data_IF_715538964448
#
_entry.id   IF_715538964448
#
_cell.length_a   1.000
_cell.length_b   1.000
_cell.length_c   1.000
_cell.angle_alpha   90.00
_cell.angle_beta   90.00
_cell.angle_gamma   90.00
#
_symmetry.space_group_name_H-M   'P 1'
#
loop_
_entity.id
_entity.type
_entity.pdbx_description
1 polymer ?
#
# COMPACT_ATOMS: atom_id res chain seq x y z
N UNK A 1 -8.65 29.87 -9.18
CA UNK A 1 -7.47 28.81 -9.35
C UNK A 1 -8.90 27.14 -9.55
N UNK A 2 -8.54 26.90 -10.89
CA UNK A 2 -9.35 25.74 -11.54
C UNK A 2 -9.30 24.56 -10.69
N UNK A 3 -10.30 24.05 -10.24
CA UNK A 3 -10.89 22.35 -9.29
C UNK A 3 -9.75 21.66 -9.79
N UNK A 4 -9.40 21.44 -11.12
CA UNK A 4 -8.40 20.52 -11.77
C UNK A 4 -6.72 19.93 -11.09
N UNK A 5 -6.27 20.44 -10.46
CA UNK A 5 -5.75 20.22 -9.32
C UNK A 5 -5.95 18.90 -8.10
N UNK A 6 -6.99 18.10 -8.69
CA UNK A 6 -6.92 16.77 -7.80
C UNK A 6 -5.44 16.06 -8.34
N UNK A 7 -4.38 16.17 -7.08
CA UNK A 7 -3.21 15.56 -7.78
C UNK A 7 -3.43 13.95 -7.97
N UNK A 8 -3.09 13.83 -9.28
CA UNK A 8 -2.26 12.27 -9.24
C UNK A 8 -2.13 11.62 -8.65
N UNK A 9 -2.40 10.61 -7.83
CA UNK A 9 -2.68 9.71 -7.30
C UNK A 9 -0.94 9.24 -7.06
N UNK A 10 -0.58 9.07 -7.84
CA UNK A 10 1.32 8.50 -8.73
C UNK A 10 1.58 9.44 -8.14
N UNK A 11 1.57 11.26 -8.41
CA UNK A 11 2.57 12.20 -7.82
C UNK A 11 2.38 12.24 -6.39
N UNK A 12 1.33 11.74 -6.14
CA UNK A 12 1.29 11.85 -3.98
C UNK A 12 1.85 11.30 -3.59
N UNK A 13 1.71 9.97 -3.96
CA UNK A 13 2.70 8.69 -3.61
C UNK A 13 3.63 8.53 -3.86
N UNK A 14 4.25 9.26 -4.84
CA UNK A 14 5.87 9.31 -4.92
C UNK A 14 6.48 10.38 -4.02
N UNK A 15 5.41 11.49 -3.56
CA UNK A 15 6.12 12.51 -2.64
C UNK A 15 6.28 11.69 -1.26
N UNK A 16 5.01 11.15 -0.94
CA UNK A 16 5.14 10.45 0.88
C UNK A 16 6.33 9.18 0.52
N UNK A 17 6.81 8.29 -0.44
CA UNK A 17 7.95 7.59 -0.44
C UNK A 17 9.06 8.24 -0.30
N UNK A 18 9.54 9.25 -1.22
CA UNK A 18 10.52 10.40 -0.50
C UNK A 18 10.86 10.44 0.18
N UNK A 19 9.44 11.15 1.05
CA UNK A 19 9.94 11.54 2.31
C UNK A 19 10.25 10.10 3.18
N UNK A 20 9.64 8.74 3.22
CA UNK A 20 9.37 7.69 3.86
C UNK A 20 10.81 6.72 3.94
N UNK A 21 11.51 6.98 2.37
CA UNK A 21 13.38 6.57 1.77
C UNK A 21 14.08 7.41 2.83
N UNK A 22 13.71 8.80 2.65
CA UNK A 22 14.67 9.10 3.32
C UNK A 22 14.32 9.65 4.94
N UNK A 23 13.56 9.42 5.43
CA UNK A 23 13.21 9.08 6.98
C UNK A 23 14.44 7.66 7.47
N UNK A 24 14.15 6.43 6.48
CA UNK A 24 14.66 5.07 6.55
C UNK A 24 16.14 5.45 6.38
N UNK A 25 16.58 5.97 5.18
CA UNK A 25 18.31 6.15 5.12
C UNK A 25 18.95 6.94 5.83
N UNK A 26 18.14 8.37 6.82
CA UNK A 26 18.51 9.00 8.03
C UNK A 26 18.85 8.12 9.30
N UNK A 27 18.18 7.05 9.04
CA UNK A 27 18.23 6.39 10.68
C UNK A 27 18.91 4.87 10.18
N UNK A 28 19.63 4.92 8.70
CA UNK A 28 20.47 3.65 8.71
C UNK A 28 20.06 2.41 8.19
N UNK A 29 18.53 2.15 8.18
CA UNK A 29 17.83 1.19 7.91
C UNK A 29 17.95 1.25 6.48
N UNK A 30 17.70 -0.32 6.62
CA UNK A 30 17.33 -0.61 4.39
C UNK A 30 16.22 -0.79 4.16
N UNK A 31 15.62 -0.65 2.46
CA UNK A 31 14.66 -0.48 1.99
C UNK A 31 14.10 -1.87 0.85
N UNK A 32 14.61 -2.85 1.28
CA UNK A 32 14.37 -3.95 -0.11
C UNK A 32 13.09 -3.92 0.38
N UNK A 33 12.16 -4.69 -0.14
CA UNK A 33 10.86 -5.31 -0.04
C UNK A 33 10.80 -6.11 1.10
N UNK A 34 11.83 -7.21 1.41
CA UNK A 34 11.71 -8.10 2.05
C UNK A 34 12.18 -7.17 3.79
N UNK A 35 13.05 -6.15 3.39
CA UNK A 35 13.39 -6.20 4.61
C UNK A 35 12.63 -5.05 5.81
N UNK A 36 11.77 -4.36 4.20
CA UNK A 36 10.46 -3.13 5.20
C UNK A 36 9.55 -4.39 5.54
N UNK A 37 9.22 -5.31 5.19
CA UNK A 37 8.52 -6.67 5.37
C UNK A 37 9.02 -7.01 7.19
N UNK A 38 10.42 -6.96 7.21
CA UNK A 38 10.98 -7.44 8.32
C UNK A 38 10.46 -6.35 9.50
N UNK A 39 11.20 -4.79 8.81
CA UNK A 39 10.86 -3.83 10.00
C UNK A 39 9.40 -3.57 10.78
N UNK A 40 8.35 -3.67 9.67
CA UNK A 40 6.89 -3.80 10.35
C UNK A 40 6.85 -4.56 11.07
N UNK A 41 7.46 -5.55 11.62
CA UNK A 41 6.98 -6.69 12.27
C UNK A 41 8.26 -6.43 13.91
N UNK A 42 9.26 -5.53 13.47
CA UNK A 42 9.95 -5.73 14.20
C UNK A 42 9.50 -4.15 15.48
N UNK A 43 9.15 -5.02 16.81
CA UNK A 43 8.50 -4.21 17.77
C UNK A 43 9.61 -2.91 18.31
N UNK A 44 10.79 -3.48 18.47
CA UNK A 44 12.28 -2.80 18.67
C UNK A 44 12.23 -1.50 18.19
N UNK A 45 11.57 -1.54 16.84
CA UNK A 45 11.93 -0.07 16.02
C UNK A 45 11.22 0.93 16.55
N UNK A 46 11.44 2.28 16.05
CA UNK A 46 11.08 3.29 16.68
C UNK A 46 10.03 3.71 15.60
N UNK A 47 8.46 4.09 15.85
CA UNK A 47 7.19 4.19 15.41
C UNK A 47 7.25 5.33 13.97
N UNK A 48 8.42 5.89 14.13
CA UNK A 48 8.39 6.78 12.22
C UNK A 48 9.37 5.61 11.57
N UNK A 49 10.59 5.18 12.13
CA UNK A 49 10.70 3.48 11.02
C UNK A 49 9.79 2.87 10.56
N UNK A 50 8.84 2.62 11.23
CA UNK A 50 7.73 1.38 11.10
C UNK A 50 6.53 2.08 10.31
N UNK A 51 6.77 3.72 10.64
CA UNK A 51 5.40 4.04 9.68
C UNK A 51 6.17 4.84 8.27
N UNK A 52 7.89 4.77 8.30
CA UNK A 52 8.30 4.71 6.79
C UNK A 52 8.35 3.50 5.63
N UNK A 53 8.22 2.31 6.82
CA UNK A 53 8.64 1.01 6.18
C UNK A 53 7.04 0.65 5.69
N UNK A 54 6.15 0.88 6.74
CA UNK A 54 4.57 0.65 6.14
C UNK A 54 4.15 1.49 5.04
N UNK A 55 5.04 3.04 4.63
CA UNK A 55 4.55 3.96 3.72
C UNK A 55 4.60 2.85 2.31
N UNK A 56 6.10 2.85 2.44
CA UNK A 56 6.75 1.91 1.29
C UNK A 56 6.03 0.45 0.94
N UNK A 57 5.49 -0.17 1.79
CA UNK A 57 4.95 -1.31 1.74
C UNK A 57 3.74 -1.25 1.01
N UNK A 58 3.13 -0.08 2.12
CA UNK A 58 1.53 -0.39 1.03
C UNK A 58 1.76 0.32 -0.31
N UNK A 59 3.09 1.48 -0.70
CA UNK A 59 3.04 2.37 -1.68
C UNK A 59 3.14 1.06 -2.92
N UNK A 60 4.12 -0.19 -2.59
CA UNK A 60 4.14 -1.01 -3.49
C UNK A 60 3.15 -1.88 -3.61
N UNK A 61 2.48 -2.33 -2.92
CA UNK A 61 1.15 -2.68 -2.73
C UNK A 61 -0.12 -2.42 -3.85
N UNK A 62 0.03 -0.72 -3.72
CA UNK A 62 -0.93 -0.06 -4.68
C UNK A 62 -0.35 0.13 -6.17
N UNK A 63 0.60 0.10 -6.09
CA UNK A 63 1.32 -0.18 -7.78
C UNK A 63 1.14 -1.73 -8.39
N UNK A 64 1.40 -2.64 -7.84
CA UNK A 64 0.81 -4.13 -7.89
C UNK A 64 -0.65 -4.49 -7.66
N UNK A 65 -1.11 -3.59 -7.32
CA UNK A 65 -2.93 -4.22 -7.16
C UNK A 65 -3.36 -4.50 -8.69
N UNK A 66 -4.10 -5.06 -8.82
CA UNK A 66 -4.76 -5.42 -9.98
C UNK A 66 -6.17 -5.71 -9.74
N UNK A 67 -6.66 -5.42 -8.45
CA UNK A 67 -8.46 -5.19 -8.40
C UNK A 67 -8.18 -4.33 -7.28
N UNK A 68 -9.84 -3.53 -7.58
CA UNK A 68 -10.47 -2.59 -6.53
C UNK A 68 -10.18 -2.82 -5.64
N UNK A 69 -10.00 -3.94 -4.82
CA UNK A 69 -9.91 -4.40 -3.36
C UNK A 69 -8.57 -3.91 -2.81
N UNK A 70 -7.31 -4.66 -3.69
CA UNK A 70 -6.12 -4.00 -3.58
C UNK A 70 -5.68 -2.71 -3.59
N UNK A 71 -6.33 -2.05 -4.60
CA UNK A 71 -6.08 -0.48 -4.91
C UNK A 71 -7.10 0.23 -3.45
N UNK A 72 -7.91 -0.08 -3.17
CA UNK A 72 -8.96 0.66 -1.96
C UNK A 72 -8.38 0.28 -0.94
N UNK A 73 -7.71 -1.19 -0.49
CA UNK A 73 -7.31 -1.37 0.84
C UNK A 73 -5.69 -0.37 1.03
N UNK A 74 -4.86 -0.88 0.26
CA UNK A 74 -3.98 -0.58 0.10
C UNK A 74 -3.15 1.45 0.13
N UNK A 75 -4.61 2.11 -0.44
CA UNK A 75 -4.74 3.51 -0.32
C UNK A 75 -5.19 4.12 1.34
N UNK A 76 -6.42 3.35 1.67
CA UNK A 76 -6.61 3.82 2.67
C UNK A 76 -5.91 3.38 3.60
N UNK A 77 -4.84 2.44 3.70
CA UNK A 77 -3.72 2.12 4.75
C UNK A 77 -2.87 3.41 4.80
N UNK A 78 -2.30 4.00 3.36
CA UNK A 78 -1.56 4.93 3.12
C UNK A 78 -2.59 6.11 3.87
N UNK A 79 -3.68 6.80 3.33
CA UNK A 79 -4.09 7.58 3.99
C UNK A 79 -4.20 7.85 5.62
N UNK A 80 -4.12 6.37 6.05
CA UNK A 80 -4.36 6.64 7.81
C UNK A 80 -3.08 6.85 8.33
N UNK A 81 -1.98 6.41 7.59
CA UNK A 81 -0.72 7.27 7.83
C UNK A 81 -0.13 8.42 7.30
N UNK A 82 -0.92 9.09 6.54
CA UNK A 82 -0.55 10.26 6.47
C UNK A 82 -0.87 10.98 7.35
N UNK A 83 -2.44 10.41 7.66
CA UNK A 83 -3.65 11.40 8.33
C UNK A 83 -2.63 11.85 9.68
N UNK A 84 -1.81 10.83 10.45
CA UNK A 84 -1.05 11.18 12.02
C UNK A 84 0.19 11.35 11.82
N UNK A 85 0.80 11.92 10.68
CA UNK A 85 2.08 11.75 10.70
C UNK A 85 3.09 12.57 9.97
N UNK A 86 4.25 13.28 10.13
CA UNK A 86 4.69 14.45 9.59
C UNK A 86 4.87 14.40 8.30
N UNK A 87 4.13 13.32 6.96
CA UNK A 87 4.50 13.21 6.02
C UNK A 87 3.34 14.11 5.49
N UNK A 88 2.27 14.86 5.67
CA UNK A 88 2.33 15.62 5.02
C UNK A 88 2.50 17.19 4.55
N UNK A 89 3.92 17.26 4.67
CA UNK A 89 4.59 18.23 4.42
C UNK A 89 5.07 18.69 2.89
N UNK A 90 4.84 17.53 1.74
CA UNK A 90 4.54 17.73 0.01
C UNK A 90 3.75 17.37 0.24
N UNK A 91 2.62 16.42 0.63
CA UNK A 91 1.63 15.76 -0.29
C UNK A 91 0.55 15.82 1.40
N UNK A 92 -0.78 16.06 0.92
CA UNK A 92 -1.54 16.47 1.97
C UNK A 92 -2.70 15.12 2.29
N UNK A 93 -2.94 15.04 3.48
CA UNK A 93 -4.01 13.90 3.78
C UNK A 93 -5.27 14.13 2.61
N UNK A 94 -5.76 15.53 2.51
CA UNK A 94 -6.94 15.83 2.04
C UNK A 94 -6.90 15.99 0.32
N UNK A 95 -5.80 16.11 -0.02
CA UNK A 95 -5.13 15.80 -1.41
C UNK A 95 -5.39 14.80 -2.34
N UNK A 96 -5.24 13.58 -0.87
CA UNK A 96 -4.79 11.94 -0.85
C UNK A 96 -6.12 11.43 -1.12
N UNK A 97 -7.24 11.75 -0.40
CA UNK A 97 -8.37 11.51 -0.01
C UNK A 97 -9.17 12.21 -1.32
N UNK A 98 -8.98 13.27 -2.39
CA UNK A 98 -9.66 13.65 -2.97
C UNK A 98 -8.81 13.44 -4.35
N UNK A 99 -7.75 12.79 -4.70
CA UNK A 99 -7.24 11.36 -6.08
C UNK A 99 -7.69 10.63 -5.82
N UNK A 100 -8.89 9.83 -5.80
CA UNK A 100 -9.08 8.80 -5.42
C UNK A 100 -10.76 9.03 -5.56
N UNK A 101 -11.17 10.15 -5.34
CA UNK A 101 -12.70 10.71 -5.64
C UNK A 101 -13.00 10.66 -7.59
N UNK A 102 -13.28 9.63 -8.17
CA UNK A 102 -13.63 9.47 -9.30
C UNK A 102 -12.60 8.53 -10.13
N UNK A 103 -10.98 7.94 -9.76
CA UNK A 103 -10.38 7.24 -10.36
C UNK A 103 -11.33 5.92 -11.29
N UNK A 104 -11.30 5.92 -12.05
CA UNK A 104 -11.70 4.74 -12.52
C UNK A 104 -10.47 3.50 -12.63
N UNK A 105 -10.66 3.03 -11.70
CA UNK A 105 -9.01 1.95 -11.33
C UNK A 105 -9.38 1.00 -12.31
N UNK A 106 -7.97 0.88 -13.42
CA UNK A 106 -8.27 -0.21 -14.31
C UNK A 106 -8.26 -1.68 -12.85
N UNK A 107 -9.17 -2.30 -13.65
CA UNK A 107 -9.93 -3.35 -12.94
C UNK A 107 -8.96 -5.23 -14.15
N UNK A 108 -8.28 -4.99 -13.83
CA UNK A 108 -7.60 -5.92 -14.72
C UNK A 108 -7.40 -7.35 -14.52
N UNK A 109 -7.72 -8.44 -13.39
CA UNK A 109 -8.10 -9.45 -13.07
C UNK A 109 -9.49 -9.73 -12.77
N UNK A 110 -9.87 -11.10 -12.40
CA UNK A 110 -10.63 -11.75 -11.92
C UNK A 110 -10.02 -11.72 -10.49
N UNK A 111 -10.56 -11.67 -8.89
CA UNK A 111 -10.26 -11.71 -7.55
C UNK A 111 -9.78 -13.16 -7.63
N UNK A 112 -10.41 -14.07 -8.07
CA UNK A 112 -10.06 -15.36 -7.90
C UNK A 112 -8.91 -15.80 -8.52
N UNK A 113 -8.47 -15.27 -9.56
CA UNK A 113 -7.13 -15.12 -10.59
C UNK A 113 -5.83 -14.96 -10.25
N UNK A 114 -6.25 -13.45 -9.21
CA UNK A 114 -5.58 -12.36 -8.57
C UNK A 114 -4.93 -13.42 -7.11
N UNK A 115 -5.62 -13.98 -6.19
CA UNK A 115 -5.65 -14.62 -5.42
C UNK A 115 -4.90 -15.53 -5.89
N UNK A 116 -4.63 -16.47 -6.64
CA UNK A 116 -3.94 -17.73 -7.09
C UNK A 116 -2.71 -17.27 -7.01
N UNK A 117 -2.58 -15.88 -8.70
CA UNK A 117 -1.16 -15.69 -8.51
C UNK A 117 -0.59 -15.10 -7.33
N UNK A 118 -1.22 -14.45 -6.70
CA UNK A 118 -0.18 -14.41 -5.20
C UNK A 118 -0.01 -15.26 -4.16
N UNK A 119 -0.58 -16.54 -4.51
CA UNK A 119 -0.20 -17.75 -3.74
C UNK A 119 1.15 -18.18 -4.79
N UNK A 120 0.87 -18.41 -6.16
CA UNK A 120 2.13 -19.06 -6.52
C UNK A 120 3.33 -18.16 -6.96
N UNK A 121 3.34 -16.37 -6.20
CA UNK A 121 4.02 -15.52 -5.85
C UNK A 121 4.84 -16.06 -4.90
N UNK A 122 4.46 -17.02 -3.62
CA UNK A 122 4.50 -17.56 -2.49
C UNK A 122 4.01 -16.78 -0.77
N UNK A 123 2.90 -16.07 -1.78
CA UNK A 123 2.38 -15.17 -0.66
C UNK A 123 1.35 -16.69 -0.03
N UNK A 124 1.86 -15.93 2.03
CA UNK A 124 0.72 -16.78 2.61
C UNK A 124 -0.87 -16.44 2.10
N UNK A 125 -1.87 -17.06 2.66
CA UNK A 125 -3.26 -16.70 3.12
C UNK A 125 -3.54 -15.17 3.61
N UNK A 126 -2.74 -15.46 4.96
CA UNK A 126 -2.41 -14.56 5.76
C UNK A 126 -2.18 -13.13 4.94
N UNK A 127 -0.97 -13.32 4.58
CA UNK A 127 -0.38 -12.15 3.85
C UNK A 127 -1.37 -11.69 2.37
N UNK A 128 -2.22 -12.52 2.00
CA UNK A 128 -3.12 -12.02 0.38
C UNK A 128 -4.08 -11.36 1.39
N UNK A 129 -4.94 -12.00 2.38
CA UNK A 129 -5.80 -10.85 3.11
C UNK A 129 -5.32 -9.95 4.02
N UNK A 130 -4.23 -9.88 4.16
CA UNK A 130 -3.30 -8.24 4.61
C UNK A 130 -3.32 -7.10 3.60
N UNK A 131 -3.52 -7.79 2.00
CA UNK A 131 -3.73 -7.35 1.09
C UNK A 131 -5.26 -6.30 0.71
N UNK A 132 -6.01 -6.67 1.38
CA UNK A 132 -7.61 -6.70 1.35
C UNK A 132 -8.39 -7.37 1.14
N UNK A 133 -8.28 -8.70 0.49
CA UNK A 133 -8.81 -9.98 0.50
C UNK A 133 -9.36 -10.57 1.60
N UNK A 134 -10.96 -10.91 1.47
CA UNK A 134 -11.96 -11.41 2.32
C UNK A 134 -11.01 -12.52 2.60
N UNK A 135 -11.24 -13.00 3.68
CA UNK A 135 -10.61 -14.67 4.79
C UNK A 135 -11.64 -15.63 3.05
N UNK A 136 -12.98 -15.23 3.55
CA UNK A 136 -13.84 -16.18 2.57
C UNK A 136 -13.74 -16.27 0.91
N UNK A 137 -13.04 -15.12 0.17
CA UNK A 137 -12.45 -14.96 -1.03
C UNK A 137 -11.07 -15.74 -1.48
N UNK A 138 -10.65 -15.80 -0.06
CA UNK A 138 -8.96 -16.20 -0.39
C UNK A 138 -9.23 -17.95 -0.17
N UNK A 139 -10.14 -17.92 1.30
CA UNK A 139 -10.51 -19.62 1.02
C UNK A 139 -11.01 -20.41 -0.30
N UNK A 140 -11.78 -20.03 -0.54
CA UNK A 140 -12.61 -19.88 -1.85
C UNK A 140 -11.83 -20.40 -3.42
N UNK A 141 -10.92 -19.33 -3.27
CA UNK A 141 -10.00 -19.43 -4.48
C UNK A 141 -8.78 -20.45 -4.43
N UNK A 142 -8.93 -20.42 -2.87
CA UNK A 142 -7.66 -22.04 -2.96
C UNK A 142 -8.21 -23.14 -2.81
N UNK A 143 -9.79 -23.21 -2.19
CA UNK A 143 -10.60 -24.80 -2.93
C UNK A 143 -10.61 -24.79 -4.30
N UNK A 144 -11.13 -24.10 -4.50
CA UNK A 144 -11.47 -24.16 -6.42
C UNK A 144 -9.98 -23.91 -7.08
N UNK A 145 -8.64 -23.57 -7.04
CA UNK A 145 -7.17 -23.17 -7.84
C UNK A 145 -6.73 -24.84 -7.23
N UNK A 146 -7.21 -25.16 -6.33
CA UNK A 146 -6.62 -26.89 -6.00
C UNK A 146 -6.90 -28.05 -7.06
#
# INVERSE_FOLDING_TARGET
>A
MSEENFKNPRKLLNAWEAQALATLTSKGLPNSFKAITELMRDESQDAEAITAAEILFWGRVWRQSKTKEEVVTSWNHLLRLIKHNNYQGMASYEDGKKSMEGADERVDLPVQERILELIEEGLSPEEVIMRGFSFEKVTEAIKNGA
#
